data_IF_730334829417
#
_entry.id   IF_730334829417
#
_cell.length_a   1.000
_cell.length_b   1.000
_cell.length_c   1.000
_cell.angle_alpha   90.00
_cell.angle_beta   90.00
_cell.angle_gamma   90.00
#
_symmetry.space_group_name_H-M   'P 1'
#
loop_
_entity.id
_entity.type
_entity.pdbx_description
1 polymer ?
#
# COMPACT_ATOMS: atom_id res chain seq x y z
N UNK A 1 -22.30 11.44 38.83
CA UNK A 1 -21.44 10.68 37.75
C UNK A 1 -22.16 11.26 35.59
N UNK A 2 -21.51 12.08 35.43
CA UNK A 2 -22.24 12.41 34.34
C UNK A 2 -22.21 11.82 33.06
N UNK A 3 -23.29 11.26 32.30
CA UNK A 3 -23.89 10.61 31.59
C UNK A 3 -22.32 10.16 30.18
N UNK A 4 -22.06 11.41 30.35
CA UNK A 4 -20.80 11.49 28.92
C UNK A 4 -19.40 10.59 29.75
N UNK A 5 -18.90 10.42 30.89
CA UNK A 5 -18.24 9.66 31.50
C UNK A 5 -18.16 8.31 31.27
N UNK A 6 -19.65 7.62 31.12
CA UNK A 6 -19.77 6.13 30.90
C UNK A 6 -19.41 5.87 29.53
N UNK A 7 -19.76 6.68 28.32
CA UNK A 7 -19.51 7.01 26.99
C UNK A 7 -17.96 6.70 26.82
N UNK A 8 -16.64 7.38 27.75
CA UNK A 8 -15.29 7.15 27.48
C UNK A 8 -14.80 5.74 27.70
N UNK A 9 -15.56 5.09 28.74
CA UNK A 9 -15.09 3.41 28.90
C UNK A 9 -15.70 2.35 28.31
N UNK A 10 -16.64 2.63 27.38
CA UNK A 10 -17.66 1.69 26.14
C UNK A 10 -16.72 1.76 25.23
N UNK A 11 -15.46 2.10 24.80
CA UNK A 11 -15.32 1.43 23.38
C UNK A 11 -14.93 0.15 23.63
N UNK A 12 -16.01 -0.25 22.78
CA UNK A 12 -15.69 -2.00 21.75
C UNK A 12 -14.52 -2.28 22.11
N UNK A 13 -14.50 -3.79 22.51
CA UNK A 13 -12.39 -4.05 22.71
C UNK A 13 -12.58 -4.01 21.47
N UNK A 14 -11.44 -3.57 20.30
CA UNK A 14 -10.51 -3.63 19.53
C UNK A 14 -10.66 -5.03 18.88
N UNK A 15 -11.36 -4.98 17.84
CA UNK A 15 -11.50 -6.98 17.35
C UNK A 15 -10.27 -7.22 16.91
N UNK A 16 -9.81 -8.51 17.25
CA UNK A 16 -8.40 -8.77 16.83
C UNK A 16 -8.12 -8.96 15.56
N UNK A 17 -7.30 -8.03 15.26
CA UNK A 17 -6.98 -8.22 13.40
C UNK A 17 -6.53 -9.99 13.13
N UNK A 18 -7.20 -9.79 12.11
CA UNK A 18 -6.88 -11.10 11.55
C UNK A 18 -5.05 -12.25 11.49
N UNK A 19 -4.64 -12.73 11.97
CA UNK A 19 -3.40 -13.21 12.17
C UNK A 19 -2.75 -13.44 11.26
N UNK A 20 -3.20 -13.85 10.14
CA UNK A 20 -2.53 -14.18 8.52
C UNK A 20 -2.30 -12.62 7.92
N UNK A 21 -3.47 -11.85 7.99
CA UNK A 21 -3.18 -10.58 7.63
C UNK A 21 -1.80 -9.30 8.12
N UNK A 22 -2.01 -9.81 9.78
CA UNK A 22 -1.21 -9.10 9.99
C UNK A 22 0.59 -9.68 10.32
N UNK A 23 0.52 -10.82 9.92
CA UNK A 23 1.82 -11.67 9.36
C UNK A 23 2.07 -11.24 8.46
N UNK A 24 1.21 -10.73 6.97
CA UNK A 24 1.73 -10.14 5.84
C UNK A 24 2.22 -8.36 6.37
N UNK A 25 1.24 -8.01 6.91
CA UNK A 25 1.81 -6.63 7.43
C UNK A 25 3.32 -6.41 8.01
N UNK A 26 3.49 -7.26 8.54
CA UNK A 26 4.91 -7.03 9.41
C UNK A 26 5.78 -7.69 8.76
N UNK A 27 5.64 -8.71 7.66
CA UNK A 27 6.45 -8.63 6.50
C UNK A 27 6.59 -7.55 5.89
N UNK A 28 5.89 -7.31 4.96
CA UNK A 28 5.86 -5.72 4.49
C UNK A 28 6.58 -4.74 5.31
N UNK A 29 6.36 -4.61 6.15
CA UNK A 29 6.99 -3.36 7.07
C UNK A 29 8.48 -3.72 7.61
N UNK A 30 9.07 -4.86 8.17
CA UNK A 30 10.47 -5.51 7.77
C UNK A 30 11.56 -5.24 6.34
N UNK A 31 10.33 -5.35 5.19
CA UNK A 31 11.12 -5.42 3.81
C UNK A 31 11.31 -3.86 3.86
N UNK A 32 10.06 -3.04 4.15
CA UNK A 32 10.31 -1.76 3.45
C UNK A 32 11.33 -0.97 4.66
N UNK A 33 11.54 -1.23 6.02
CA UNK A 33 12.65 -1.49 6.95
C UNK A 33 14.10 -1.57 6.50
N UNK A 34 13.88 -2.50 5.89
CA UNK A 34 15.29 -3.16 5.06
C UNK A 34 16.03 -2.02 4.32
N UNK A 35 14.64 -1.18 3.24
CA UNK A 35 15.41 0.23 2.78
C UNK A 35 16.06 1.22 3.31
N UNK A 36 16.19 1.33 4.63
CA UNK A 36 16.06 2.44 5.57
C UNK A 36 15.36 3.41 5.36
N UNK A 37 13.80 3.13 5.05
CA UNK A 37 12.45 3.56 5.07
C UNK A 37 12.04 3.52 6.77
N UNK A 38 11.31 4.84 6.94
CA UNK A 38 10.89 4.88 7.97
C UNK A 38 9.35 4.97 7.82
N UNK A 39 9.14 2.92 9.29
CA UNK A 39 7.66 2.26 8.47
C UNK A 39 6.54 3.17 9.48
N UNK A 40 5.14 3.14 9.11
CA UNK A 40 4.04 3.10 9.99
C UNK A 40 3.22 2.32 9.54
N UNK A 41 2.62 1.25 10.22
CA UNK A 41 1.81 0.29 10.19
C UNK A 41 1.08 -0.21 11.06
N UNK A 42 -0.78 0.30 10.45
CA UNK A 42 -1.59 -0.05 11.79
C UNK A 42 -2.94 -0.55 10.77
N UNK A 43 -3.91 -1.53 11.85
CA UNK A 43 -4.77 -2.24 11.86
C UNK A 43 -5.86 -1.15 12.16
N UNK A 44 -7.15 -1.23 11.01
CA UNK A 44 -8.50 -0.53 10.75
C UNK A 44 -9.19 -1.70 11.40
N UNK A 45 -9.54 -2.03 12.46
CA UNK A 45 -10.36 -3.17 12.43
C UNK A 45 -9.92 -4.51 12.31
N UNK A 46 -10.43 -5.40 11.91
CA UNK A 46 -10.17 -6.48 11.68
C UNK A 46 -9.31 -6.94 10.25
N UNK A 47 -10.02 -6.27 9.14
CA UNK A 47 -9.98 -6.81 8.11
C UNK A 47 -8.77 -6.41 7.27
N UNK A 48 -8.18 -4.77 7.96
CA UNK A 48 -7.66 -3.81 7.02
C UNK A 48 -6.48 -3.71 7.69
N UNK A 49 -5.25 -3.63 7.03
CA UNK A 49 -4.28 -2.42 7.87
C UNK A 49 -3.46 -1.96 6.25
N UNK A 50 -2.83 -0.43 7.40
CA UNK A 50 -2.47 1.01 6.67
C UNK A 50 -0.85 0.65 6.68
N UNK A 51 -0.32 0.61 5.51
CA UNK A 51 1.57 0.91 5.54
C UNK A 51 1.12 2.07 4.77
N UNK A 52 2.21 3.27 5.57
CA UNK A 52 3.13 3.56 4.89
C UNK A 52 4.41 3.60 5.13
N UNK A 53 5.45 4.16 4.47
CA UNK A 53 6.75 4.02 4.31
C UNK A 53 7.18 5.49 4.20
N UNK A 54 8.77 6.22 3.58
CA UNK A 54 8.95 7.38 2.99
C UNK A 54 9.89 7.18 3.72
N UNK A 55 10.88 8.21 3.45
CA UNK A 55 12.97 8.31 3.52
C UNK A 55 12.62 9.71 4.53
N UNK A 56 11.30 10.16 4.61
CA UNK A 56 11.03 11.26 5.76
C UNK A 56 10.85 10.87 7.08
N UNK A 57 10.92 11.21 8.50
CA UNK A 57 11.27 10.43 9.60
C UNK A 57 9.18 10.99 10.15
N UNK A 58 8.68 11.95 9.40
CA UNK A 58 7.50 12.40 9.20
C UNK A 58 6.89 11.47 8.27
N UNK A 59 7.08 10.44 7.53
CA UNK A 59 6.09 9.85 7.08
C UNK A 59 5.38 10.04 5.83
N UNK A 60 6.16 11.70 5.30
CA UNK A 60 5.35 12.14 4.72
C UNK A 60 5.51 12.14 3.21
N UNK A 61 4.59 11.52 2.53
CA UNK A 61 4.73 11.71 0.66
C UNK A 61 4.09 12.37 0.06
N UNK A 62 4.81 13.52 -0.27
CA UNK A 62 4.54 14.21 -1.27
C UNK A 62 3.79 13.97 -2.49
N UNK A 63 2.31 14.81 -2.90
CA UNK A 63 2.17 14.11 -4.02
C UNK A 63 2.69 14.35 -5.85
N UNK A 64 3.58 15.24 -5.27
CA UNK A 64 4.88 15.48 -6.16
C UNK A 64 6.29 14.91 -5.81
N UNK A 65 6.37 14.37 -5.12
CA UNK A 65 7.72 13.60 -4.71
C UNK A 65 8.92 14.58 -4.65
N UNK A 66 8.75 15.99 -4.21
CA UNK A 66 9.27 17.17 -3.98
C UNK A 66 10.29 17.45 -2.79
N UNK A 67 9.70 16.48 -1.56
CA UNK A 67 10.36 16.45 -0.39
C UNK A 67 10.70 15.25 0.09
N UNK A 68 10.18 14.18 0.07
CA UNK A 68 10.18 12.19 0.18
C UNK A 68 9.24 11.61 -0.80
N UNK A 69 10.79 10.36 -0.83
CA UNK A 69 10.24 9.16 -1.15
C UNK A 69 9.31 8.33 -0.38
N UNK A 70 8.77 7.76 -0.96
CA UNK A 70 7.41 6.96 0.13
C UNK A 70 5.98 6.05 -0.65
N UNK A 71 5.78 5.00 0.33
CA UNK A 71 4.79 4.19 -0.48
C UNK A 71 3.47 4.12 0.23
N UNK A 72 2.17 4.43 -0.06
CA UNK A 72 1.13 4.14 0.92
C UNK A 72 0.15 2.91 0.41
N UNK A 73 -0.05 2.18 1.25
CA UNK A 73 -0.59 0.75 0.50
C UNK A 73 -1.53 0.35 1.98
N UNK A 74 -2.98 -0.11 1.42
CA UNK A 74 -3.87 -0.78 1.81
C UNK A 74 -4.20 -2.54 1.62
N UNK A 75 -3.82 -2.86 2.92
CA UNK A 75 -3.88 -4.42 2.83
C UNK A 75 -5.62 -4.13 3.24
N UNK A 76 -6.32 -5.19 2.08
CA UNK A 76 -7.62 -5.00 2.30
C UNK A 76 -8.62 -6.37 1.99
N UNK A 77 -8.26 -6.82 3.55
CA UNK A 77 -8.84 -8.05 3.59
C UNK A 77 -10.23 -8.23 3.54
N UNK A 78 -10.90 -7.49 3.56
CA UNK A 78 -12.60 -7.69 3.37
C UNK A 78 -12.70 -7.46 2.37
N UNK A 79 -11.66 -6.85 1.16
CA UNK A 79 -12.44 -6.75 -0.23
C UNK A 79 -12.56 -8.35 -0.65
N UNK A 80 -13.48 -8.66 -2.10
CA UNK A 80 -14.04 -9.75 -2.80
C UNK A 80 -13.34 -9.55 -3.82
N UNK A 81 -12.25 -10.44 -4.32
CA UNK A 81 -11.46 -11.18 -3.34
C UNK A 81 -10.69 -10.30 -2.28
N UNK A 82 -9.90 -10.41 -1.62
CA UNK A 82 -8.92 -9.68 -0.66
C UNK A 82 -7.74 -9.36 -1.72
N UNK A 83 -7.56 -8.06 -1.51
CA UNK A 83 -6.88 -6.73 -2.49
C UNK A 83 -5.70 -6.59 -1.47
N UNK A 84 -4.74 -6.73 -1.92
CA UNK A 84 -3.58 -5.51 -1.78
C UNK A 84 -3.78 -3.92 -3.00
N UNK A 85 -4.12 -3.22 -1.98
CA UNK A 85 -4.06 -2.00 -2.95
C UNK A 85 -2.95 -0.57 -2.88
N UNK A 86 -2.17 -0.72 -3.72
CA UNK A 86 -1.24 0.38 -3.95
C UNK A 86 -1.59 2.02 -4.23
N UNK A 87 -1.72 2.84 -3.05
CA UNK A 87 -2.80 3.92 -2.54
C UNK A 87 -1.63 5.09 -3.80
N UNK A 88 -0.29 5.01 -2.91
CA UNK A 88 0.55 5.83 -3.95
C UNK A 88 2.21 5.79 -3.22
N UNK A 89 2.68 6.18 -4.34
CA UNK A 89 4.43 6.07 -4.71
C UNK A 89 4.71 6.82 -5.10
N UNK A 90 6.15 7.50 -4.76
CA UNK A 90 6.93 8.45 -5.46
C UNK A 90 8.49 7.88 -4.92
N UNK A 91 8.66 8.46 -6.07
CA UNK A 91 10.51 8.07 -6.18
C UNK A 91 11.20 9.46 -6.61
N UNK A 92 12.10 9.74 -5.69
CA UNK A 92 13.16 10.82 -5.97
C UNK A 92 14.50 10.16 -6.14
N UNK A 93 14.65 9.10 -6.27
CA UNK A 93 15.98 8.17 -6.37
C UNK A 93 15.56 7.11 -7.73
N UNK A 94 16.39 6.97 -8.23
CA UNK A 94 16.13 6.32 -9.50
C UNK A 94 16.20 4.67 -8.67
N UNK A 95 15.58 3.91 -9.13
CA UNK A 95 15.26 2.28 -8.59
C UNK A 95 14.64 2.06 -7.35
N UNK A 96 14.55 2.97 -6.75
CA UNK A 96 14.34 2.91 -5.32
C UNK A 96 12.03 2.95 -5.39
N UNK A 97 12.13 3.54 -6.42
CA UNK A 97 10.12 2.50 -6.50
C UNK A 97 10.12 1.23 -6.56
N UNK A 98 11.28 0.70 -7.37
CA UNK A 98 10.80 -0.32 -8.09
C UNK A 98 11.61 -0.87 -6.60
N UNK A 99 12.54 -0.87 -5.83
CA UNK A 99 12.45 -1.47 -4.90
C UNK A 99 11.64 -1.45 -3.68
N UNK A 100 11.24 -0.52 -3.49
CA UNK A 100 9.86 -0.37 -2.42
C UNK A 100 8.78 -1.46 -2.96
N UNK A 101 8.21 -1.15 -3.97
CA UNK A 101 7.25 -2.19 -4.67
C UNK A 101 7.76 -3.71 -4.25
N UNK A 102 9.12 -4.34 -4.97
CA UNK A 102 9.56 -5.43 -4.79
C UNK A 102 9.33 -6.01 -3.17
N UNK A 103 9.84 -5.15 -2.41
CA UNK A 103 9.87 -5.56 -0.88
C UNK A 103 7.87 -5.38 -0.67
N UNK A 104 7.20 -4.75 -1.13
CA UNK A 104 5.87 -5.06 -0.58
C UNK A 104 5.19 -6.55 -1.56
N UNK A 105 5.37 -6.48 -2.93
CA UNK A 105 5.16 -8.47 -2.98
C UNK A 105 6.42 -8.90 -2.59
N UNK A 106 7.36 -9.10 -1.64
CA UNK A 106 8.17 -10.05 -1.56
C UNK A 106 7.28 -10.40 0.42
N UNK A 107 6.84 -9.38 0.99
CA UNK A 107 5.94 -9.76 1.87
C UNK A 107 4.51 -10.22 1.74
N UNK A 108 4.01 -10.07 0.52
CA UNK A 108 2.50 -10.39 -0.10
C UNK A 108 2.98 -12.23 -0.27
N UNK A 109 3.57 -12.14 -0.82
CA UNK A 109 4.13 -13.99 -0.64
C UNK A 109 4.59 -14.76 0.06
N UNK A 110 4.54 -14.21 1.69
CA UNK A 110 5.03 -14.56 2.56
C UNK A 110 3.92 -15.78 2.80
N UNK A 111 2.36 -15.35 2.32
CA UNK A 111 1.33 -15.96 2.21
C UNK A 111 0.48 -15.84 1.41
N UNK A 112 0.73 -16.31 0.39
CA UNK A 112 0.37 -15.88 -1.12
C UNK A 112 -1.32 -16.57 -1.32
N UNK A 113 -1.98 -17.26 -0.43
CA UNK A 113 -3.12 -18.05 -0.28
C UNK A 113 -4.31 -16.29 0.15
N UNK A 114 -3.33 -15.57 0.43
CA UNK A 114 -4.47 -14.49 1.25
C UNK A 114 -4.65 -13.36 0.08
N UNK A 115 -3.40 -12.68 -0.05
CA UNK A 115 -3.89 -11.81 -1.17
C UNK A 115 -3.35 -12.41 -2.83
N UNK A 116 -3.97 -12.82 -3.65
CA UNK A 116 -3.98 -12.72 -5.26
C UNK A 116 -3.81 -11.68 -5.98
N UNK A 117 -4.88 -10.74 -5.62
CA UNK A 117 -5.10 -9.35 -6.32
C UNK A 117 -4.33 -8.09 -6.06
N UNK A 118 -3.56 -8.11 -6.60
CA UNK A 118 -2.96 -6.36 -6.17
C UNK A 118 -3.70 -5.14 -7.77
N UNK A 119 -3.89 -4.67 -6.68
CA UNK A 119 -4.68 -3.45 -7.17
C UNK A 119 -3.87 -2.24 -7.29
N UNK A 120 -3.79 -1.14 -8.63
CA UNK A 120 -3.15 0.49 -8.62
C UNK A 120 -3.91 0.80 -9.21
N UNK A 121 -3.76 2.12 -9.03
CA UNK A 121 -4.38 3.32 -10.32
C UNK A 121 -3.16 3.87 -10.82
N UNK A 122 -3.09 3.91 -12.02
CA UNK A 122 -1.71 3.90 -12.67
C UNK A 122 -1.50 5.70 -13.26
N UNK A 123 -1.04 6.33 -12.36
CA UNK A 123 -0.62 7.69 -12.35
C UNK A 123 0.61 7.70 -13.34
N UNK A 124 1.33 7.02 -13.66
CA UNK A 124 2.88 7.37 -14.44
C UNK A 124 2.46 7.47 -15.69
N UNK A 125 3.79 8.11 -16.15
CA UNK A 125 3.90 8.07 -17.68
C UNK A 125 4.08 6.97 -18.65
N UNK A 126 4.00 7.04 -19.70
CA UNK A 126 4.03 6.35 -20.15
C UNK A 126 5.76 6.55 -20.86
N UNK A 127 6.50 4.82 -20.65
CA UNK A 127 8.39 4.93 -21.21
C UNK A 127 8.15 4.70 -22.69
N UNK A 128 9.42 4.72 -22.69
CA UNK A 128 9.92 4.58 -24.61
C UNK A 128 9.27 3.94 -25.48
N UNK A 129 8.72 2.47 -24.58
CA UNK A 129 8.42 1.29 -25.69
C UNK A 129 6.64 1.33 -25.66
N UNK A 130 6.59 2.62 -25.31
CA UNK A 130 4.82 2.91 -24.94
C UNK A 130 3.95 2.11 -23.81
N UNK A 131 4.30 1.56 -23.35
CA UNK A 131 4.12 0.70 -21.64
C UNK A 131 4.13 1.97 -20.93
N UNK A 132 2.93 1.47 -20.15
CA UNK A 132 3.45 2.43 -18.17
C UNK A 132 4.36 1.61 -17.37
N UNK A 133 4.87 2.13 -16.44
CA UNK A 133 5.65 1.76 -15.12
C UNK A 133 4.76 0.19 -14.62
N UNK A 134 3.73 0.51 -14.38
CA UNK A 134 2.92 -0.47 -13.71
C UNK A 134 3.08 -1.86 -14.61
N UNK A 135 2.46 -1.66 -15.81
CA UNK A 135 2.29 -2.61 -16.77
C UNK A 135 3.80 -3.61 -17.01
N UNK A 136 5.00 -2.81 -16.93
CA UNK A 136 5.91 -3.93 -17.17
C UNK A 136 6.54 -4.43 -15.71
N UNK A 137 5.82 -3.59 -14.06
CA UNK A 137 5.70 -4.04 -12.76
C UNK A 137 4.84 -5.46 -12.62
N UNK A 138 3.51 -5.47 -13.10
CA UNK A 138 2.50 -6.85 -13.45
C UNK A 138 3.29 -7.71 -14.32
N UNK A 139 3.84 -7.65 -15.30
CA UNK A 139 4.58 -8.47 -16.18
C UNK A 139 6.01 -9.45 -15.71
N UNK A 140 6.17 -8.98 -14.10
CA UNK A 140 7.40 -9.06 -14.00
C UNK A 140 6.85 -10.08 -12.67
N UNK A 141 5.65 -9.93 -12.64
CA UNK A 141 4.95 -10.50 -11.56
C UNK A 141 3.25 -11.62 -11.66
N UNK A 142 3.73 -12.37 -12.69
CA UNK A 142 2.24 -12.98 -13.64
C UNK A 142 1.81 -13.81 -13.30
N UNK A 143 2.22 -14.23 -11.14
CA UNK A 143 1.48 -14.82 -10.44
C UNK A 143 0.16 -14.29 -9.12
N UNK A 144 0.38 -13.05 -9.55
CA UNK A 144 -1.09 -11.73 -9.01
C UNK A 144 -2.09 -11.46 -10.40
N UNK A 145 -2.87 -11.79 -9.93
CA UNK A 145 -4.26 -11.17 -10.96
C UNK A 145 -4.05 -9.60 -10.54
N UNK A 146 -4.03 -8.62 -10.83
CA UNK A 146 -3.32 -7.20 -11.27
C UNK A 146 -4.76 -6.33 -11.57
N UNK A 147 -5.27 -5.62 -11.28
CA UNK A 147 -5.96 -4.70 -11.77
C UNK A 147 -5.96 -3.42 -11.55
N UNK A 148 -5.45 -2.92 -12.46
CA UNK A 148 -4.58 -1.84 -13.24
C UNK A 148 -5.24 -1.27 -13.73
N UNK A 149 -5.55 0.41 -12.96
CA UNK A 149 -6.96 1.45 -13.39
C UNK A 149 -6.31 2.64 -14.01
N UNK A 150 -6.50 3.46 -14.81
CA UNK A 150 -6.04 4.58 -15.22
C UNK A 150 -6.96 5.67 -15.05
N UNK A 151 -6.86 7.07 -14.08
CA UNK A 151 -7.48 7.77 -14.56
C UNK A 151 -7.36 8.30 -16.22
N UNK A 152 -8.33 8.42 -16.89
CA UNK A 152 -8.05 9.48 -17.87
C UNK A 152 -8.16 11.03 -17.31
N UNK A 153 -7.14 11.80 -17.90
CA UNK A 153 -6.67 13.45 -17.35
C UNK A 153 -8.39 14.18 -17.95
N UNK A 154 -8.95 14.33 -16.95
CA UNK A 154 -10.46 14.94 -17.37
C UNK A 154 -10.03 16.18 -18.22
N UNK A 155 -10.06 16.14 -19.26
CA UNK A 155 -10.60 16.40 -20.73
C UNK A 155 -11.61 17.23 -20.19
N UNK A 156 -11.42 18.65 -19.67
CA UNK A 156 -12.87 19.63 -19.48
C UNK A 156 -13.04 19.92 -20.85
N UNK A 157 -14.50 19.30 -20.81
CA UNK A 157 -15.17 19.54 -22.06
C UNK A 157 -15.68 20.69 -22.77
N UNK A 158 -14.92 20.88 -23.40
CA UNK A 158 -14.73 21.27 -24.37
C UNK A 158 -16.03 21.76 -25.71
#
# INVERSE_FOLDING_TARGET
MAFWEAWRFRRAPAQPVDPALRAIAEAIAQNLTALNLYVDSRPYGRSFFEIKASTSPKLITTPDGTEASGIALLLAGAYEPPSLVFEQINSLRRGLGRAMVEAVIAGAKARPEVFRRLRVNDLSPRLQDGRRWWEHVAAAHPEFEWVITHEEPFDGGR
#
